data_IF_151303515590
#
_entry.id   IF_151303515590
#
_cell.length_a   1.000
_cell.length_b   1.000
_cell.length_c   1.000
_cell.angle_alpha   90.00
_cell.angle_beta   90.00
_cell.angle_gamma   90.00
#
_symmetry.space_group_name_H-M   'P 1'
#
loop_
_entity.id
_entity.type
_entity.pdbx_description
1 polymer ?
#
# COMPACT_ATOMS: atom_id res chain seq x y z
N UNK A 1 -19.46 7.43 -11.13
CA UNK A 1 -20.40 6.68 -10.39
C UNK A 1 -21.11 6.01 -11.54
N UNK A 2 -21.36 6.32 -12.85
CA UNK A 2 -22.32 6.01 -13.74
C UNK A 2 -21.71 4.54 -14.47
N UNK A 3 -20.65 3.93 -14.51
CA UNK A 3 -20.05 2.64 -14.72
C UNK A 3 -20.85 2.11 -13.77
N UNK A 4 -20.53 2.09 -12.50
CA UNK A 4 -20.71 1.06 -11.43
C UNK A 4 -22.63 0.56 -11.40
N UNK A 5 -23.58 2.35 -11.46
CA UNK A 5 -24.70 2.02 -11.95
C UNK A 5 -24.84 0.58 -12.93
N UNK A 6 -24.48 1.38 -14.19
CA UNK A 6 -24.62 0.33 -15.57
C UNK A 6 -24.20 -1.17 -15.07
N UNK A 7 -23.33 -1.45 -14.68
CA UNK A 7 -22.68 -2.78 -14.34
C UNK A 7 -24.19 -3.41 -13.76
N UNK A 8 -24.41 -2.72 -12.37
CA UNK A 8 -25.72 -3.33 -11.66
C UNK A 8 -26.45 -3.76 -12.43
N UNK A 9 -26.93 -2.84 -13.20
CA UNK A 9 -28.18 -3.01 -13.96
C UNK A 9 -27.97 -4.06 -14.74
N UNK A 10 -26.56 -4.64 -15.77
CA UNK A 10 -26.24 -5.77 -16.65
C UNK A 10 -26.28 -6.87 -15.64
N UNK A 11 -26.19 -7.02 -14.45
CA UNK A 11 -26.27 -8.57 -13.98
C UNK A 11 -27.57 -8.37 -13.23
N UNK A 12 -27.96 -7.50 -12.83
CA UNK A 12 -29.54 -7.52 -12.15
C UNK A 12 -30.40 -8.17 -13.89
N UNK A 13 -30.61 -7.59 -14.77
CA UNK A 13 -30.98 -8.03 -15.76
C UNK A 13 -30.08 -9.52 -16.17
N UNK A 14 -29.14 -9.89 -16.52
CA UNK A 14 -28.26 -11.03 -17.08
C UNK A 14 -29.18 -12.54 -15.28
N UNK A 15 -29.34 -11.92 -14.24
CA UNK A 15 -29.71 -12.75 -13.67
C UNK A 15 -31.54 -13.10 -13.77
N UNK A 16 -31.89 -11.87 -14.12
CA UNK A 16 -33.78 -12.31 -14.14
C UNK A 16 -33.70 -13.05 -15.44
N UNK A 17 -32.81 -12.78 -16.33
CA UNK A 17 -32.80 -13.26 -17.91
C UNK A 17 -32.55 -15.00 -17.20
N UNK A 18 -31.55 -15.24 -16.69
CA UNK A 18 -31.53 -16.93 -16.06
C UNK A 18 -32.26 -17.23 -15.32
N UNK A 19 -33.17 -16.53 -14.21
CA UNK A 19 -34.28 -17.30 -13.75
C UNK A 19 -35.06 -17.39 -14.83
N UNK A 20 -35.55 -16.75 -15.97
CA UNK A 20 -36.61 -16.71 -16.89
C UNK A 20 -36.12 -18.25 -17.76
N UNK A 21 -35.07 -18.58 -18.33
CA UNK A 21 -34.68 -19.52 -19.37
C UNK A 21 -34.97 -20.57 -18.25
N UNK A 22 -34.63 -21.18 -16.72
CA UNK A 22 -34.41 -21.96 -16.23
C UNK A 22 -36.17 -22.48 -16.00
N UNK A 23 -37.28 -21.09 -16.08
CA UNK A 23 -38.04 -20.92 -15.25
C UNK A 23 -39.44 -21.94 -16.71
N UNK A 24 -38.16 -21.48 -18.08
CA UNK A 24 -39.34 -22.06 -19.12
C UNK A 24 -38.58 -23.57 -19.76
N UNK A 25 -38.24 -23.98 -18.72
CA UNK A 25 -37.54 -25.78 -18.99
C UNK A 25 -36.02 -25.50 -20.17
N UNK A 26 -35.44 -24.83 -20.64
CA UNK A 26 -34.50 -24.61 -21.24
C UNK A 26 -32.95 -24.49 -20.46
N UNK A 27 -33.09 -25.78 -19.80
CA UNK A 27 -31.67 -25.95 -18.97
C UNK A 27 -30.03 -25.80 -19.67
N UNK A 28 -30.17 -26.13 -20.94
CA UNK A 28 -29.13 -26.15 -21.73
C UNK A 28 -28.74 -24.63 -21.75
N UNK A 29 -29.65 -23.77 -22.20
CA UNK A 29 -28.90 -22.55 -22.41
C UNK A 29 -28.69 -21.50 -21.06
N UNK A 30 -29.79 -21.64 -20.28
CA UNK A 30 -29.44 -21.52 -18.52
C UNK A 30 -27.88 -21.97 -18.49
N UNK A 31 -27.50 -22.79 -18.51
CA UNK A 31 -26.38 -23.37 -17.82
C UNK A 31 -25.12 -22.05 -18.48
N UNK A 32 -25.17 -22.13 -20.00
CA UNK A 32 -24.73 -21.21 -20.77
C UNK A 32 -24.34 -20.14 -20.25
N UNK A 33 -25.60 -19.13 -20.31
CA UNK A 33 -25.65 -17.94 -19.65
C UNK A 33 -25.50 -17.51 -18.37
N UNK A 34 -25.50 -19.03 -17.11
CA UNK A 34 -25.07 -18.92 -15.58
C UNK A 34 -23.71 -18.52 -15.74
N UNK A 35 -22.88 -18.89 -16.86
CA UNK A 35 -21.21 -18.93 -16.95
C UNK A 35 -20.94 -16.83 -17.22
N UNK A 36 -21.99 -16.98 -18.42
CA UNK A 36 -21.57 -15.43 -18.69
C UNK A 36 -22.03 -14.42 -17.51
N UNK A 37 -22.99 -15.09 -16.85
CA UNK A 37 -23.61 -13.89 -15.32
C UNK A 37 -22.22 -14.13 -14.32
N UNK A 38 -21.89 -15.26 -14.21
CA UNK A 38 -20.64 -15.40 -13.32
C UNK A 38 -19.33 -14.31 -13.71
N UNK A 39 -19.24 -14.25 -15.36
CA UNK A 39 -17.90 -13.39 -15.39
C UNK A 39 -18.32 -12.34 -15.79
N UNK A 40 -19.39 -11.85 -15.93
CA UNK A 40 -20.25 -10.15 -15.12
C UNK A 40 -19.84 -9.80 -13.92
N UNK A 41 -20.00 -10.64 -12.94
CA UNK A 41 -20.10 -10.45 -11.45
C UNK A 41 -18.53 -10.69 -11.27
N UNK A 42 -18.01 -11.35 -11.78
CA UNK A 42 -16.34 -11.34 -11.40
C UNK A 42 -15.67 -10.06 -12.00
N UNK A 43 -16.14 -9.38 -12.50
CA UNK A 43 -15.68 -8.00 -13.63
C UNK A 43 -15.98 -7.57 -12.90
N UNK A 44 -16.92 -7.11 -11.78
CA UNK A 44 -16.88 -6.40 -10.60
C UNK A 44 -16.26 -6.39 -9.51
N UNK A 45 -15.27 -7.35 -9.59
CA UNK A 45 -14.43 -7.34 -8.02
C UNK A 45 -12.76 -7.26 -8.95
N UNK A 46 -12.97 -6.05 -10.12
CA UNK A 46 -12.32 -6.73 -11.43
C UNK A 46 -11.75 -4.75 -10.88
N UNK A 47 -11.22 -4.08 -10.28
CA UNK A 47 -11.13 -2.46 -10.28
C UNK A 47 -10.08 -1.82 -11.10
N UNK A 48 -10.66 -1.52 -12.45
CA UNK A 48 -9.87 -0.83 -13.36
C UNK A 48 -9.04 0.24 -13.12
N UNK A 49 -9.26 1.30 -12.14
CA UNK A 49 -8.49 2.15 -11.72
C UNK A 49 -7.36 1.26 -10.81
N UNK A 50 -7.12 0.40 -10.45
CA UNK A 50 -5.58 -0.38 -10.04
C UNK A 50 -5.15 -0.91 -11.28
N UNK A 51 -6.04 -1.27 -12.25
CA UNK A 51 -5.27 -1.62 -13.49
C UNK A 51 -4.06 -0.69 -14.03
N UNK A 52 -5.37 0.29 -14.55
CA UNK A 52 -4.58 1.22 -15.08
C UNK A 52 -3.07 2.06 -13.69
N UNK A 53 -3.45 2.27 -12.37
CA UNK A 53 -2.38 2.53 -12.13
C UNK A 53 -0.90 1.48 -12.32
N UNK A 54 -1.13 0.26 -11.97
CA UNK A 54 -0.53 -0.34 -11.85
C UNK A 54 0.57 -0.96 -13.88
N UNK A 55 -0.38 -0.40 -15.06
CA UNK A 55 0.42 -0.41 -15.96
C UNK A 55 1.12 1.39 -16.29
N UNK A 56 0.56 2.15 -15.15
CA UNK A 56 1.49 3.38 -15.76
C UNK A 56 2.23 3.65 -14.55
N UNK A 57 2.42 2.68 -12.97
CA UNK A 57 3.74 2.21 -12.98
C UNK A 57 4.48 2.07 -13.72
N UNK A 58 4.29 0.62 -14.29
CA UNK A 58 5.59 0.03 -15.64
C UNK A 58 6.01 0.73 -16.34
N UNK A 59 5.33 1.51 -17.35
CA UNK A 59 5.95 2.92 -17.57
C UNK A 59 6.92 3.87 -17.19
N UNK A 60 6.83 3.93 -15.59
CA UNK A 60 7.83 4.64 -14.77
C UNK A 60 6.45 6.20 -14.89
N UNK A 61 5.15 6.16 -15.30
CA UNK A 61 4.51 7.48 -14.98
C UNK A 61 3.82 7.18 -13.56
N UNK A 62 4.25 7.69 -12.51
CA UNK A 62 4.28 7.48 -11.15
C UNK A 62 2.90 8.58 -10.66
N UNK A 63 3.16 9.57 -11.19
CA UNK A 63 2.11 10.86 -11.30
C UNK A 63 0.68 10.40 -12.10
N UNK A 64 0.69 9.91 -13.01
CA UNK A 64 -0.25 9.22 -13.87
C UNK A 64 -1.04 8.16 -12.31
N UNK A 65 -0.26 7.02 -12.36
CA UNK A 65 -0.32 5.84 -11.46
C UNK A 65 -1.10 6.68 -10.17
N UNK A 66 -0.62 7.50 -9.29
CA UNK A 66 -1.16 8.19 -8.39
C UNK A 66 -2.44 8.62 -8.69
N UNK A 67 -2.99 9.31 -9.61
CA UNK A 67 -4.10 9.89 -9.99
C UNK A 67 -5.19 8.48 -10.19
N UNK A 68 -4.68 7.46 -10.90
CA UNK A 68 -5.40 6.61 -10.60
C UNK A 68 -5.90 6.20 -9.27
N UNK A 69 -5.09 5.84 -8.83
CA UNK A 69 -4.93 5.19 -7.23
C UNK A 69 -6.10 5.93 -6.10
N UNK A 70 -5.69 7.50 -6.42
CA UNK A 70 -6.69 8.46 -5.83
C UNK A 70 -8.02 8.56 -6.01
N UNK A 71 -8.60 8.35 -7.04
CA UNK A 71 -9.57 7.68 -7.63
C UNK A 71 -10.17 6.50 -6.79
N UNK A 72 -10.15 5.66 -6.44
CA UNK A 72 -10.31 4.67 -5.29
C UNK A 72 -10.76 5.11 -3.93
N UNK A 73 -12.13 6.03 -3.92
CA UNK A 73 -12.38 6.20 -2.53
C UNK A 73 -12.93 5.86 -1.60
N UNK A 74 -13.70 4.47 -1.96
CA UNK A 74 -13.89 3.11 -1.05
C UNK A 74 -12.83 1.84 -1.11
N UNK A 75 -11.79 1.88 -0.85
CA UNK A 75 -11.02 0.34 -0.65
C UNK A 75 -11.64 -0.38 -0.01
N UNK A 76 -12.42 -0.41 0.90
CA UNK A 76 -12.81 -1.35 1.97
C UNK A 76 -13.76 -2.07 1.30
N UNK A 77 -14.12 -1.86 -0.10
CA UNK A 77 -15.48 -2.79 -0.34
C UNK A 77 -14.69 -3.47 -1.46
N UNK A 78 -13.40 -3.43 -1.53
CA UNK A 78 -12.76 -4.14 -1.90
C UNK A 78 -12.32 -5.71 -1.74
N UNK A 79 -11.75 -6.99 -2.35
CA UNK A 79 -10.98 -8.10 -1.70
C UNK A 79 -10.00 -7.77 -1.05
N UNK A 80 -10.27 -8.39 -0.18
CA UNK A 80 -8.58 -8.26 1.03
C UNK A 80 -7.74 -7.94 0.75
N UNK A 81 -7.10 -8.80 -0.59
CA UNK A 81 -5.68 -8.47 -1.66
C UNK A 81 -5.53 -7.08 -1.90
N UNK A 82 -6.50 -6.89 -2.34
CA UNK A 82 -6.93 -5.64 -3.30
C UNK A 82 -6.93 -4.34 -2.65
N UNK A 83 -8.25 -4.53 -1.38
CA UNK A 83 -7.50 -3.17 -0.82
C UNK A 83 -6.93 -3.21 0.29
N UNK A 84 -5.48 -4.29 0.54
CA UNK A 84 -4.41 -4.32 0.98
C UNK A 84 -3.64 -3.45 0.55
N UNK A 85 -3.46 -3.78 -1.29
CA UNK A 85 -2.57 -3.51 -2.39
C UNK A 85 -3.19 -1.67 -2.62
N UNK A 86 -3.88 -1.14 -2.65
CA UNK A 86 -4.13 -0.13 -2.82
C UNK A 86 -3.62 1.09 -1.79
N UNK A 87 -4.40 0.37 -0.79
CA UNK A 87 -3.70 1.06 0.73
C UNK A 87 -2.06 1.36 0.92
N UNK A 88 -1.27 -0.23 0.18
CA UNK A 88 0.15 0.37 -0.15
C UNK A 88 0.57 1.51 -0.97
N UNK A 89 -0.23 1.04 -2.28
CA UNK A 89 -0.34 2.28 -2.96
C UNK A 89 0.05 3.71 -2.72
N UNK A 90 -1.28 3.52 -1.92
CA UNK A 90 -1.87 5.59 -1.45
C UNK A 90 -0.75 6.00 -0.40
N UNK A 91 0.08 4.82 0.52
CA UNK A 91 1.13 5.19 1.59
C UNK A 91 2.16 5.49 0.66
N UNK A 92 3.00 4.83 -0.06
CA UNK A 92 4.12 4.90 -0.69
C UNK A 92 4.23 5.91 -1.42
N UNK A 93 2.88 6.14 -2.58
CA UNK A 93 2.60 7.39 -3.45
C UNK A 93 2.55 8.72 -2.85
N UNK A 94 1.99 8.53 -1.81
CA UNK A 94 1.10 9.87 -0.99
C UNK A 94 1.44 10.11 -0.03
N UNK A 95 2.76 9.82 1.00
CA UNK A 95 3.94 9.86 1.94
C UNK A 95 3.69 11.48 2.01
N UNK A 96 4.28 12.21 1.17
CA UNK A 96 4.85 13.53 1.67
C UNK A 96 3.11 14.21 1.35
N UNK A 97 2.41 14.11 0.95
CA UNK A 97 1.03 14.65 0.86
C UNK A 97 0.10 14.51 2.42
N UNK A 98 0.18 13.27 2.87
CA UNK A 98 -0.67 12.93 3.44
C UNK A 98 -0.36 13.06 4.90
N UNK A 99 1.19 12.78 5.17
CA UNK A 99 2.23 12.80 6.06
C UNK A 99 1.88 11.68 7.18
N UNK A 100 3.14 11.61 7.71
CA UNK A 100 4.09 10.46 8.35
C UNK A 100 3.29 9.27 9.23
N UNK A 101 1.79 9.58 10.23
CA UNK A 101 1.11 9.58 10.96
C UNK A 101 0.09 8.33 9.64
N UNK A 102 -0.72 8.92 8.53
CA UNK A 102 -1.63 8.64 8.09
C UNK A 102 -1.00 7.63 6.84
N UNK A 103 0.42 7.38 6.87
CA UNK A 103 1.00 6.58 5.43
C UNK A 103 1.14 5.41 6.58
N UNK A 104 2.05 6.04 8.03
CA UNK A 104 2.27 4.59 8.85
C UNK A 104 1.13 3.67 8.81
N UNK A 105 -0.28 4.09 9.66
CA UNK A 105 -1.31 3.52 9.56
C UNK A 105 -2.27 2.53 8.31
N UNK A 106 -1.60 3.84 7.01
CA UNK A 106 -2.20 2.68 5.84
C UNK A 106 -0.96 1.62 5.30
N UNK A 107 0.38 1.73 5.53
CA UNK A 107 1.15 0.75 5.81
C UNK A 107 0.74 -0.78 6.15
N UNK A 108 0.83 -0.30 8.15
CA UNK A 108 0.27 -1.41 9.07
C UNK A 108 -1.10 -1.94 8.41
N UNK A 109 -1.85 -1.35 8.19
CA UNK A 109 -2.79 -2.36 7.64
C UNK A 109 -2.74 -2.85 6.31
N UNK A 110 -1.91 -2.56 5.51
CA UNK A 110 -2.21 -3.08 4.79
C UNK A 110 -0.79 -4.63 4.48
N UNK A 111 0.36 -4.75 5.57
CA UNK A 111 0.32 -5.32 5.93
C UNK A 111 -0.16 -6.37 6.49
N UNK A 112 -1.19 -5.70 7.61
CA UNK A 112 -2.16 -6.67 8.32
C UNK A 112 -3.14 -7.80 7.53
N UNK A 113 -3.83 -6.70 6.75
CA UNK A 113 -4.34 -7.30 5.54
C UNK A 113 -3.80 -8.41 4.45
N UNK A 114 -2.41 -8.51 4.42
CA UNK A 114 -1.61 -8.94 3.85
C UNK A 114 -1.31 -9.14 2.46
N UNK A 115 -0.43 -8.43 1.78
CA UNK A 115 0.62 -7.83 0.51
C UNK A 115 0.65 -9.47 -0.12
N UNK A 116 0.40 -10.06 -1.33
CA UNK A 116 0.74 -10.91 -2.10
C UNK A 116 1.73 -11.05 -2.22
N UNK A 117 2.89 -10.31 -2.65
CA UNK A 117 4.03 -10.38 -3.23
C UNK A 117 5.08 -10.47 -1.57
N UNK A 118 6.30 -11.33 -2.04
CA UNK A 118 7.15 -11.00 -0.79
C UNK A 118 7.91 -9.88 -0.89
N UNK A 119 8.19 -8.91 -2.32
CA UNK A 119 8.64 -8.30 -2.70
C UNK A 119 7.86 -6.79 -2.34
N UNK A 120 6.31 -6.54 -2.28
CA UNK A 120 5.15 -5.45 -1.66
C UNK A 120 5.82 -5.60 -0.62
N UNK A 121 5.72 -6.55 -0.10
CA UNK A 121 5.62 -6.61 2.05
C UNK A 121 7.15 -6.07 2.14
N UNK A 122 8.43 -6.17 1.48
CA UNK A 122 9.54 -5.77 1.43
C UNK A 122 9.43 -4.17 1.46
N UNK A 123 8.91 -3.81 0.33
CA UNK A 123 8.97 -2.37 0.22
C UNK A 123 8.05 -1.63 1.26
N UNK A 124 7.16 -2.21 1.59
CA UNK A 124 6.09 -1.75 2.61
C UNK A 124 6.79 -1.87 3.89
N UNK A 125 7.71 -2.51 4.45
CA UNK A 125 8.15 -2.52 5.68
C UNK A 125 9.63 -1.82 5.40
N UNK A 126 10.40 -1.57 4.46
CA UNK A 126 11.18 -0.45 4.32
C UNK A 126 10.43 0.70 4.33
N UNK A 127 9.73 1.22 3.93
CA UNK A 127 8.80 2.51 3.73
C UNK A 127 8.34 3.08 5.48
N UNK A 128 7.89 1.92 6.27
CA UNK A 128 7.72 2.40 7.13
C UNK A 128 8.66 2.36 8.33
N UNK A 129 10.04 1.58 8.19
CA UNK A 129 11.18 1.38 8.85
C UNK A 129 11.70 3.18 8.36
N UNK A 130 11.70 3.95 7.12
CA UNK A 130 12.07 5.23 6.84
C UNK A 130 10.80 6.46 7.84
N UNK A 131 9.54 5.99 7.81
CA UNK A 131 8.97 6.62 8.89
C UNK A 131 9.18 6.21 10.04
N UNK A 132 9.93 5.39 11.06
CA UNK A 132 10.04 5.50 11.81
C UNK A 132 11.87 6.02 12.11
N UNK A 133 12.10 6.20 10.98
CA UNK A 133 13.77 6.30 11.44
C UNK A 133 13.45 8.13 11.49
N UNK A 134 12.43 8.48 10.82
CA UNK A 134 12.14 10.40 10.92
C UNK A 134 11.29 10.66 11.92
N UNK A 135 10.42 9.36 12.83
CA UNK A 135 9.73 9.85 13.82
C UNK A 135 10.41 9.15 15.10
N UNK A 136 11.66 8.77 15.33
CA UNK A 136 12.77 8.79 16.22
C UNK A 136 12.84 7.56 16.56
N UNK A 137 11.65 6.85 16.51
CA UNK A 137 11.48 5.16 16.56
C UNK A 137 13.02 4.42 15.99
N UNK A 138 14.23 4.58 16.15
CA UNK A 138 15.41 3.52 15.84
C UNK A 138 15.11 2.28 15.79
N UNK A 139 14.86 1.64 16.93
CA UNK A 139 15.02 0.06 17.48
C UNK A 139 13.84 -0.64 16.43
N UNK A 140 12.92 0.10 16.23
CA UNK A 140 11.91 -0.23 15.61
C UNK A 140 12.26 0.10 13.75
N UNK A 141 12.80 1.02 13.37
CA UNK A 141 13.46 1.36 12.28
C UNK A 141 14.44 0.04 11.87
N UNK A 142 15.06 -0.61 12.67
CA UNK A 142 16.24 -1.47 12.03
C UNK A 142 15.61 -2.62 12.06
N UNK A 143 14.56 -3.15 13.13
CA UNK A 143 14.08 -4.18 12.94
C UNK A 143 13.36 -4.38 11.22
N UNK A 144 12.38 -3.20 11.38
CA UNK A 144 11.79 -3.68 9.85
C UNK A 144 12.65 -3.66 9.01
N UNK A 145 13.92 -2.81 8.78
CA UNK A 145 14.63 -2.87 7.66
C UNK A 145 15.58 -4.55 7.73
N UNK A 146 15.72 -4.99 8.61
CA UNK A 146 16.14 -6.32 8.95
C UNK A 146 14.45 -7.41 8.64
N UNK A 147 13.76 -7.71 8.64
CA UNK A 147 12.74 -8.24 8.04
C UNK A 147 12.44 -8.05 6.67
N UNK A 148 12.68 -6.46 6.01
CA UNK A 148 12.70 -6.18 4.68
C UNK A 148 13.23 -6.91 4.44
N UNK A 149 14.93 -7.23 4.27
CA UNK A 149 15.88 -7.75 3.77
C UNK A 149 15.76 -9.22 3.71
N UNK A 150 14.92 -9.74 4.70
CA UNK A 150 14.52 -11.07 4.40
C UNK A 150 13.86 -11.51 3.27
N UNK A 151 13.00 -10.43 3.03
CA UNK A 151 11.35 -10.68 2.31
C UNK A 151 12.45 -10.25 0.69
N UNK A 152 13.35 -9.37 0.69
CA UNK A 152 13.90 -9.30 -0.66
C UNK A 152 15.24 -10.09 -1.26
N UNK A 153 14.23 -11.48 -2.09
CA UNK A 153 14.89 -12.97 -2.07
C UNK A 153 15.67 -12.04 -3.32
N UNK A 154 15.23 -11.02 -4.52
CA UNK A 154 15.45 -10.93 -5.27
C UNK A 154 17.27 -9.69 -5.30
N UNK A 155 17.38 -9.40 -4.26
CA UNK A 155 18.40 -8.53 -3.56
C UNK A 155 17.88 -6.61 -4.21
N UNK A 156 16.57 -6.66 -5.20
CA UNK A 156 16.28 -5.50 -5.67
C UNK A 156 16.35 -4.08 -4.41
N UNK A 157 16.27 -4.39 -3.63
CA UNK A 157 16.02 -3.62 -2.52
C UNK A 157 17.81 -2.98 -1.58
N UNK A 158 18.26 -4.38 -1.61
CA UNK A 158 19.50 -4.60 -0.97
C UNK A 158 20.44 -2.99 -0.92
N UNK A 159 20.60 -2.40 -1.56
CA UNK A 159 21.28 -1.64 -1.55
C UNK A 159 20.38 0.34 -1.04
N UNK A 160 19.41 0.19 -1.07
CA UNK A 160 18.70 1.21 -0.30
C UNK A 160 18.64 1.07 1.04
N UNK A 161 18.38 -0.64 1.58
CA UNK A 161 17.81 -0.72 2.88
C UNK A 161 19.75 -0.58 3.98
N UNK A 162 20.67 -0.97 2.78
CA UNK A 162 22.15 -1.01 3.37
C UNK A 162 22.46 0.82 3.69
N UNK A 163 21.64 1.43 2.51
CA UNK A 163 21.89 2.76 3.52
C UNK A 163 21.76 3.21 4.11
N UNK A 164 19.64 2.80 4.41
CA UNK A 164 19.02 3.41 5.32
C UNK A 164 19.65 2.99 6.59
N UNK A 165 20.23 1.47 6.57
CA UNK A 165 20.79 1.10 7.87
C UNK A 165 22.16 1.55 8.12
N UNK A 166 23.03 2.16 7.25
CA UNK A 166 23.95 2.83 7.77
C UNK A 166 24.15 5.03 8.03
N UNK A 167 22.77 5.02 7.35
CA UNK A 167 22.47 6.42 7.90
C UNK A 167 21.99 6.13 9.52
N UNK A 168 21.11 5.11 10.05
CA UNK A 168 20.71 5.02 11.39
C UNK A 168 21.36 4.81 12.26
N UNK A 169 22.44 3.93 11.75
CA UNK A 169 23.75 3.74 12.36
C UNK A 169 25.20 4.98 12.63
N UNK A 170 25.18 5.92 11.99
CA UNK A 170 25.30 7.26 11.57
C UNK A 170 25.15 8.42 12.47
N UNK A 171 23.54 8.33 12.58
CA UNK A 171 22.65 9.73 13.41
C UNK A 171 22.72 9.36 15.36
N UNK A 172 23.09 10.16 15.90
CA UNK A 172 23.73 10.13 17.53
C UNK A 172 21.98 9.78 18.33
N UNK A 173 22.50 8.85 18.78
CA UNK A 173 20.95 8.60 19.43
C UNK A 173 21.03 9.50 20.63
N UNK A 174 19.35 9.32 20.88
CA UNK A 174 18.30 10.02 21.96
C UNK A 174 19.33 10.59 22.86
N UNK A 175 19.91 9.65 23.54
CA UNK A 175 21.06 9.52 24.71
C UNK A 175 22.45 10.68 24.28
N UNK A 176 22.45 10.05 23.40
CA UNK A 176 24.12 11.25 22.52
C UNK A 176 23.69 12.38 22.55
N UNK A 177 22.77 12.98 21.89
CA UNK A 177 22.15 14.40 21.64
C UNK A 177 21.68 14.50 23.22
N UNK A 178 21.75 14.06 23.86
CA UNK A 178 21.09 14.56 25.71
C UNK A 178 22.56 14.61 26.61
N UNK A 179 23.62 13.68 26.57
CA UNK A 179 24.90 14.08 26.67
C UNK A 179 25.35 14.80 26.10
N UNK A 180 25.28 15.41 24.48
CA UNK A 180 26.14 16.33 24.10
C UNK A 180 25.56 17.51 24.38
N UNK A 181 24.02 17.73 24.80
CA UNK A 181 23.53 18.94 25.27
C UNK A 181 24.38 19.30 26.39
N UNK A 182 24.29 18.55 27.60
CA UNK A 182 24.86 18.17 28.86
C UNK A 182 25.97 18.84 28.93
N UNK A 183 26.56 18.49 28.16
CA UNK A 183 28.76 18.89 28.02
C UNK A 183 28.55 20.32 26.95
N UNK A 184 27.78 20.21 26.33
CA UNK A 184 27.21 21.30 25.67
C UNK A 184 27.58 22.82 26.35
N UNK A 185 26.64 23.18 27.46
CA UNK A 185 26.21 23.71 27.92
C UNK A 185 27.06 24.37 28.93
N UNK A 186 28.26 23.84 29.62
CA UNK A 186 29.16 24.00 30.38
C UNK A 186 30.25 25.25 29.83
N UNK A 187 30.19 25.91 28.78
CA UNK A 187 30.76 26.80 28.60
C UNK A 187 30.86 28.10 30.22
N UNK A 188 32.12 28.13 30.72
CA UNK A 188 32.56 28.89 31.41
C UNK A 188 32.28 29.90 31.07
N UNK A 189 31.76 31.29 31.62
CA UNK A 189 32.19 32.75 30.82
C UNK A 189 33.48 33.14 31.90
N UNK A 190 34.35 33.07 31.15
CA UNK A 190 35.89 33.74 31.79
C UNK A 190 34.80 35.26 32.51
N UNK A 191 35.12 35.31 34.37
CA UNK A 191 34.72 36.27 34.29
C UNK A 191 36.18 37.27 34.48
N UNK A 192 35.91 38.30 33.71
CA UNK A 192 36.88 39.26 33.12
C UNK A 192 36.89 40.60 34.77
N UNK A 193 37.98 40.35 35.30
CA UNK A 193 38.46 41.42 36.29
C UNK A 193 38.63 42.72 35.57
#
# INVERSE_FOLDING_TARGET
MTGFIIRIAIAALSLGFNVWLFATGHWGWGISFLLITAIIILSFFRNENMILALNQMRVGNTEKAKKYIDRITAPQFLPRRQHAYVLFLKAVMGAQEMGFAKSEQMLRKALDLGLRQAEDNAVAKMHLAGICAQTGRRPEAISLLAEAKKLDKNGMMRDQIKQMQAQLQMAPSKNQMRMAQMMGGRKKTPKMR
#
